data_IF_861953661003
#
_entry.id   IF_861953661003
#
_cell.length_a   1.000
_cell.length_b   1.000
_cell.length_c   1.000
_cell.angle_alpha   90.00
_cell.angle_beta   90.00
_cell.angle_gamma   90.00
#
_symmetry.space_group_name_H-M   'P 1'
#
loop_
_entity.id
_entity.type
_entity.pdbx_description
1 polymer ?
#
# COMPACT_ATOMS: atom_id res chain seq x y z
N UNK A 1 11.27 10.99 5.99
CA UNK A 1 10.94 9.97 6.56
C UNK A 1 9.51 9.64 6.58
N UNK A 2 9.39 8.77 5.90
CA UNK A 2 7.47 7.96 5.64
C UNK A 2 7.09 8.22 7.37
N UNK A 3 6.37 8.77 7.52
CA UNK A 3 5.57 8.32 9.06
C UNK A 3 4.37 7.59 9.00
N UNK A 4 4.42 5.92 9.95
CA UNK A 4 3.89 5.36 9.86
C UNK A 4 2.53 5.45 10.25
N UNK A 5 1.22 4.94 10.00
CA UNK A 5 0.32 4.97 11.50
C UNK A 5 -0.56 3.33 11.20
N UNK A 6 -0.48 3.05 12.13
CA UNK A 6 -0.91 1.65 12.47
C UNK A 6 -2.53 1.88 12.29
N UNK A 7 -3.67 2.00 11.27
CA UNK A 7 -4.94 1.98 11.39
C UNK A 7 -5.91 0.04 11.52
N UNK A 8 -7.31 0.14 12.16
CA UNK A 8 -8.09 -0.94 12.43
C UNK A 8 -8.48 -2.20 11.26
N UNK A 9 -8.45 -0.97 9.72
CA UNK A 9 -8.90 -1.56 8.69
C UNK A 9 -8.66 -0.63 7.48
N UNK A 10 -8.27 -1.39 5.92
CA UNK A 10 -8.12 -0.78 5.17
C UNK A 10 -8.93 -1.80 4.12
N UNK A 11 -9.45 -1.67 3.11
CA UNK A 11 -10.05 -1.86 1.68
C UNK A 11 -9.39 -3.01 1.61
N UNK A 12 -9.90 -4.26 1.46
CA UNK A 12 -9.08 -5.55 0.31
C UNK A 12 -9.20 -5.35 -1.13
N UNK A 13 -8.30 -5.24 -1.45
CA UNK A 13 -7.91 -5.31 -2.92
C UNK A 13 -7.87 -6.68 -3.79
N UNK A 14 -7.35 -7.61 -2.32
CA UNK A 14 -7.27 -8.38 -3.22
C UNK A 14 -7.93 -9.81 -2.40
N UNK A 15 -8.89 -10.19 -3.15
CA UNK A 15 -10.04 -11.60 -3.00
C UNK A 15 -8.93 -12.23 -1.82
N UNK A 16 -8.86 -12.88 -0.60
CA UNK A 16 -8.27 -14.21 -0.12
C UNK A 16 -8.09 -15.53 -0.90
N UNK A 17 -9.54 -15.57 -1.77
CA UNK A 17 -9.71 -16.69 -3.02
C UNK A 17 -8.15 -16.66 -4.03
N UNK A 18 -7.68 -15.65 -4.34
CA UNK A 18 -6.99 -15.49 -5.50
C UNK A 18 -5.36 -15.82 -4.92
N UNK A 19 -4.99 -15.67 -4.13
CA UNK A 19 -4.13 -16.11 -2.71
C UNK A 19 -3.47 -17.49 -3.38
N UNK A 20 -4.41 -18.36 -3.73
CA UNK A 20 -4.17 -19.78 -4.22
C UNK A 20 -3.55 -19.90 -5.68
N UNK A 21 -3.73 -18.67 -6.32
CA UNK A 21 -3.13 -19.00 -7.65
C UNK A 21 -1.67 -17.86 -7.94
N UNK A 22 -1.65 -17.47 -6.35
CA UNK A 22 -0.55 -16.93 -6.82
C UNK A 22 0.58 -17.48 -5.34
N UNK A 23 1.09 -18.90 -5.47
CA UNK A 23 1.74 -18.72 -4.34
C UNK A 23 3.67 -18.83 -3.97
N UNK A 24 3.99 -17.96 -4.74
CA UNK A 24 5.29 -17.02 -4.49
C UNK A 24 4.61 -16.18 -3.91
N UNK A 25 3.73 -15.47 -3.37
CA UNK A 25 3.40 -14.14 -2.84
C UNK A 25 3.45 -12.75 -3.05
N UNK A 26 3.57 -12.77 -4.68
CA UNK A 26 4.03 -11.87 -6.29
C UNK A 26 2.63 -10.74 -6.46
N UNK A 27 1.63 -11.45 -5.95
CA UNK A 27 0.56 -10.51 -6.45
C UNK A 27 0.69 -9.29 -5.72
N UNK A 28 0.47 -8.20 -6.00
CA UNK A 28 0.40 -6.74 -5.60
C UNK A 28 -0.74 -5.96 -6.19
N UNK A 29 -1.42 -5.16 -5.89
CA UNK A 29 -2.88 -4.36 -6.44
C UNK A 29 -2.50 -3.31 -5.81
N UNK A 30 -2.44 -2.24 -6.93
CA UNK A 30 -2.31 -0.62 -6.44
C UNK A 30 -3.88 -0.32 -6.63
N UNK A 31 -4.45 0.71 -6.05
CA UNK A 31 -5.69 1.68 -6.57
C UNK A 31 -4.92 2.83 -6.38
N UNK A 32 -5.64 3.73 -7.80
CA UNK A 32 -4.87 5.13 -7.41
C UNK A 32 -6.01 5.86 -7.85
N UNK A 33 -6.40 6.81 -6.73
CA UNK A 33 -7.18 7.76 -6.30
C UNK A 33 -7.29 9.45 -6.59
N UNK A 34 -7.59 9.91 -7.64
CA UNK A 34 -7.64 11.12 -7.28
C UNK A 34 -8.42 11.69 -7.00
N UNK A 35 -8.49 12.72 -5.92
CA UNK A 35 -9.36 13.44 -4.92
C UNK A 35 -9.07 15.16 -5.22
N UNK A 36 -10.11 15.74 -4.60
CA UNK A 36 -9.69 17.26 -4.34
C UNK A 36 -8.41 17.82 -3.69
N UNK A 37 -7.94 16.51 -2.79
CA UNK A 37 -6.63 17.01 -2.34
C UNK A 37 -5.20 16.34 -2.58
N UNK A 38 -5.79 15.98 -3.63
CA UNK A 38 -4.52 15.38 -3.97
C UNK A 38 -4.54 13.46 -4.58
N UNK A 39 -3.95 13.16 -4.81
CA UNK A 39 -3.44 11.39 -5.08
C UNK A 39 -3.53 10.91 -4.24
N UNK A 40 -4.71 9.90 -3.55
CA UNK A 40 -4.52 8.64 -2.50
C UNK A 40 -4.01 7.00 -3.38
N UNK A 41 -3.20 6.60 -2.21
CA UNK A 41 -2.24 5.20 -3.01
C UNK A 41 -2.93 4.27 -2.31
N UNK A 42 -3.71 3.12 -2.51
CA UNK A 42 -4.01 2.12 -1.76
C UNK A 42 -3.06 0.78 -2.84
N UNK A 43 -2.11 0.22 -1.55
CA UNK A 43 -1.99 -0.74 -2.37
C UNK A 43 -2.00 -2.34 -1.10
N UNK A 44 -2.37 -3.19 -1.75
CA UNK A 44 -2.90 -4.60 -1.38
C UNK A 44 -1.55 -5.78 -1.96
N UNK A 45 -1.26 -6.55 -0.85
CA UNK A 45 -0.54 -7.68 -1.29
C UNK A 45 0.18 -8.53 -0.22
N UNK A 46 0.70 -9.76 -0.03
CA UNK A 46 0.90 -10.63 1.03
C UNK A 46 2.44 -10.12 1.05
N UNK A 47 2.96 -9.37 0.79
CA UNK A 47 4.65 -8.78 1.54
C UNK A 47 4.48 -7.35 1.49
N UNK A 48 3.97 -6.99 2.52
CA UNK A 48 4.42 -5.40 3.08
C UNK A 48 5.33 -4.94 2.61
N UNK A 49 6.80 -5.16 2.69
CA UNK A 49 7.86 -4.78 2.32
C UNK A 49 7.73 -4.51 0.58
N UNK A 50 7.11 -5.28 -0.14
CA UNK A 50 6.90 -5.00 -1.50
C UNK A 50 6.15 -3.89 -2.02
N UNK A 51 5.23 -3.89 -1.26
CA UNK A 51 3.97 -2.74 -1.28
C UNK A 51 4.63 -0.88 -0.89
N UNK A 52 5.60 -1.16 0.13
CA UNK A 52 6.42 -0.38 0.73
C UNK A 52 7.21 0.40 0.04
N UNK A 53 8.42 -0.42 -0.97
CA UNK A 53 9.25 -0.01 -1.85
C UNK A 53 8.87 -0.02 -2.90
N UNK A 54 7.48 -0.30 -3.46
CA UNK A 54 6.64 0.53 -4.60
C UNK A 54 6.02 2.18 -4.04
N UNK A 55 5.81 2.17 -2.90
CA UNK A 55 5.22 3.15 -2.76
C UNK A 55 6.03 4.29 -2.01
N UNK A 56 7.26 4.05 -1.59
CA UNK A 56 8.41 5.06 -1.48
C UNK A 56 8.68 5.52 -2.98
N UNK A 57 9.41 4.39 -3.95
CA UNK A 57 9.38 5.23 -5.49
C UNK A 57 8.26 6.14 -5.78
N UNK A 58 7.12 6.43 -5.45
CA UNK A 58 6.08 6.59 -6.68
C UNK A 58 6.07 8.38 -5.84
N UNK A 59 6.40 8.40 -4.28
CA UNK A 59 6.26 9.53 -3.72
C UNK A 59 7.34 10.49 -3.71
N UNK A 60 8.29 9.80 -4.44
CA UNK A 60 9.39 10.67 -4.90
C UNK A 60 10.70 11.21 -3.43
N UNK A 61 11.95 11.26 -3.68
CA UNK A 61 12.63 12.32 -2.64
C UNK A 61 12.56 13.81 -2.28
N UNK A 62 11.85 14.20 -2.50
CA UNK A 62 11.97 15.64 -2.49
C UNK A 62 10.83 16.61 -1.23
N UNK A 63 9.63 15.29 -0.70
CA UNK A 63 9.02 15.93 0.27
C UNK A 63 9.76 16.06 2.02
N UNK A 64 10.35 16.79 2.17
CA UNK A 64 10.81 16.71 3.32
C UNK A 64 9.65 16.52 4.38
N UNK A 65 8.60 16.46 4.21
CA UNK A 65 7.46 15.77 5.30
C UNK A 65 7.04 15.16 3.93
N UNK A 66 7.34 12.94 3.27
CA UNK A 66 6.91 12.60 2.51
C UNK A 66 5.44 12.01 3.88
N UNK A 67 4.66 11.32 2.70
CA UNK A 67 2.95 11.18 3.15
C UNK A 67 3.09 10.29 4.13
N UNK A 68 1.72 10.93 5.09
CA UNK A 68 1.31 9.49 5.98
C UNK A 68 1.35 8.35 5.49
N UNK A 69 1.75 6.99 5.81
CA UNK A 69 1.29 5.82 5.51
C UNK A 69 0.57 5.11 6.72
N UNK A 70 -0.44 5.04 6.03
CA UNK A 70 -1.67 4.08 6.90
C UNK A 70 -1.05 2.79 6.51
N UNK A 71 -1.37 1.69 7.45
CA UNK A 71 -0.90 -0.05 7.75
C UNK A 71 -1.62 -0.56 7.94
N UNK A 72 -2.28 -1.32 7.54
CA UNK A 72 -3.16 -2.70 8.07
C UNK A 72 -2.19 -3.72 8.64
N UNK A 73 -2.23 -4.29 10.01
CA UNK A 73 -1.28 -5.78 9.99
C UNK A 73 -2.65 -6.58 9.70
N UNK A 74 -2.23 -7.05 8.52
CA UNK A 74 -3.15 -8.59 8.29
C UNK A 74 -2.50 -9.58 9.56
N UNK A 75 -3.28 -10.11 10.56
CA UNK A 75 -2.74 -11.06 11.29
C UNK A 75 -3.24 -12.75 11.00
#
# INVERSE_FOLDING_TARGET
MTKHTFVPSLPDLIDPAEYADHPGGRLVRLRITVTENGVELLGDGMRPDQIEAVLENVTGPDDDEGPEMEQMLCG
#
